data_IF_683356033561
#
_entry.id   IF_683356033561
#
_cell.length_a   1.000
_cell.length_b   1.000
_cell.length_c   1.000
_cell.angle_alpha   90.00
_cell.angle_beta   90.00
_cell.angle_gamma   90.00
#
_symmetry.space_group_name_H-M   'P 1'
#
loop_
_entity.id
_entity.type
_entity.pdbx_description
1 polymer ?
#
# COMPACT_ATOMS: atom_id res chain seq x y z
N UNK A 1 -10.88 9.68 10.92
CA UNK A 1 -9.49 11.04 11.37
C UNK A 1 -8.16 10.30 10.63
N UNK A 2 -7.72 11.04 10.53
CA UNK A 2 -6.53 10.22 10.09
C UNK A 2 -5.33 10.76 11.12
N UNK A 3 -4.35 9.46 11.13
CA UNK A 3 -3.40 9.35 12.51
C UNK A 3 -2.28 8.78 11.64
N UNK A 4 -1.04 9.64 12.31
CA UNK A 4 -1.13 10.01 13.54
C UNK A 4 -1.41 11.73 13.07
N UNK A 5 -1.77 12.34 14.45
CA UNK A 5 -2.36 14.05 14.12
C UNK A 5 -0.78 14.73 13.54
N UNK A 6 -0.89 16.01 12.92
CA UNK A 6 -0.17 16.71 12.53
C UNK A 6 0.96 16.93 13.64
N UNK A 7 0.26 17.29 14.83
CA UNK A 7 1.34 17.50 16.04
C UNK A 7 2.25 16.41 16.14
N UNK A 8 1.36 15.06 16.41
CA UNK A 8 2.09 13.82 16.61
C UNK A 8 3.33 13.57 15.98
N UNK A 9 3.08 14.07 14.61
CA UNK A 9 4.44 13.46 13.18
C UNK A 9 5.48 14.50 13.79
N UNK A 10 5.04 16.13 13.92
CA UNK A 10 5.85 16.91 14.42
C UNK A 10 6.90 16.41 15.37
N UNK A 11 6.25 15.64 16.66
CA UNK A 11 7.41 15.08 17.58
C UNK A 11 7.96 13.61 17.46
N UNK A 12 7.88 13.31 16.41
CA UNK A 12 8.79 12.43 15.56
C UNK A 12 9.95 12.45 14.96
N UNK A 13 10.04 13.53 15.27
CA UNK A 13 11.61 14.10 14.28
C UNK A 13 12.44 12.81 14.89
N UNK A 14 13.96 13.07 14.23
CA UNK A 14 14.83 12.22 14.07
C UNK A 14 14.34 10.46 14.22
N UNK A 15 13.30 9.85 14.55
CA UNK A 15 13.04 8.83 14.64
C UNK A 15 13.06 7.67 13.15
N UNK A 16 12.72 8.46 12.45
CA UNK A 16 13.43 7.71 10.89
C UNK A 16 13.25 8.58 10.13
N UNK A 17 12.58 8.47 8.59
CA UNK A 17 12.67 9.36 7.96
C UNK A 17 11.36 9.26 7.00
N UNK A 18 10.40 8.34 7.13
CA UNK A 18 8.76 8.32 6.90
C UNK A 18 8.11 8.13 8.04
N UNK A 19 6.79 8.35 7.54
CA UNK A 19 5.86 8.32 8.82
C UNK A 19 4.35 7.86 8.33
N UNK A 20 3.53 6.91 8.08
CA UNK A 20 2.84 6.51 7.50
C UNK A 20 1.66 6.89 8.40
N UNK A 21 0.50 7.73 7.34
CA UNK A 21 -0.58 8.57 7.69
C UNK A 21 -1.43 7.58 6.92
N UNK A 22 -2.57 7.24 8.08
CA UNK A 22 -3.56 6.53 7.37
C UNK A 22 -4.68 6.90 8.71
N UNK A 23 -6.08 5.90 8.12
CA UNK A 23 -7.16 5.92 8.65
C UNK A 23 -7.88 4.44 8.49
N UNK A 24 -8.81 4.15 9.74
CA UNK A 24 -9.57 3.16 9.90
C UNK A 24 -11.00 3.51 9.26
N UNK A 25 -11.19 2.69 8.08
CA UNK A 25 -12.78 2.71 7.69
C UNK A 25 -13.42 1.70 7.61
N UNK A 26 -14.90 1.62 7.90
CA UNK A 26 -15.69 0.65 8.28
C UNK A 26 -16.22 0.05 6.61
N UNK A 27 -15.43 -1.31 6.58
CA UNK A 27 -15.66 -1.87 5.27
C UNK A 27 -16.38 -3.28 4.89
N UNK A 28 -17.24 -3.40 6.00
CA UNK A 28 -18.28 -4.30 6.17
C UNK A 28 -18.67 -5.32 5.29
N UNK A 29 -18.79 -4.31 4.10
CA UNK A 29 -19.38 -4.91 2.65
C UNK A 29 -18.40 -4.96 1.87
N UNK A 30 -17.23 -4.64 2.18
CA UNK A 30 -16.21 -4.60 0.62
C UNK A 30 -15.51 -6.33 1.32
N UNK A 31 -15.47 -6.97 -0.31
CA UNK A 31 -13.90 -8.00 -0.23
C UNK A 31 -13.13 -7.13 -0.79
N UNK A 32 -11.95 -7.83 -0.26
CA UNK A 32 -10.52 -7.32 -1.05
C UNK A 32 -10.49 -6.84 -2.44
N UNK A 33 -11.01 -7.76 -3.00
CA UNK A 33 -11.22 -7.64 -4.85
C UNK A 33 -12.41 -6.32 -4.93
N UNK A 34 -13.52 -6.20 -3.98
CA UNK A 34 -14.59 -5.04 -4.71
C UNK A 34 -13.59 -3.78 -3.78
N UNK A 35 -12.72 -3.69 -2.94
CA UNK A 35 -12.22 -2.67 -2.25
C UNK A 35 -10.86 -2.24 -3.51
N UNK A 36 -10.24 -3.08 -3.64
CA UNK A 36 -9.40 -2.92 -4.99
C UNK A 36 -9.91 -2.28 -6.05
N UNK A 37 -10.86 -2.66 -6.79
CA UNK A 37 -11.50 -1.74 -8.17
C UNK A 37 -11.73 -0.78 -7.82
N UNK A 38 -12.10 -0.65 -6.43
CA UNK A 38 -12.51 0.98 -6.36
C UNK A 38 -11.35 2.11 -5.97
N UNK A 39 -10.26 1.20 -5.40
CA UNK A 39 -9.20 2.09 -5.21
C UNK A 39 -7.80 2.23 -6.03
N UNK A 40 -7.96 1.06 -6.91
CA UNK A 40 -6.77 0.78 -8.05
C UNK A 40 -6.79 2.21 -9.13
N UNK A 41 -5.67 2.57 -9.24
CA UNK A 41 -4.99 3.65 -10.06
C UNK A 41 -3.87 4.23 -10.66
N UNK A 42 -3.58 4.08 -11.97
CA UNK A 42 -2.91 4.19 -12.84
C UNK A 42 -2.17 2.42 -13.28
N UNK A 43 -1.21 2.28 -14.33
CA UNK A 43 -0.95 1.22 -14.41
C UNK A 43 -0.11 -0.18 -13.25
N UNK A 44 0.41 0.65 -11.93
CA UNK A 44 1.28 0.15 -11.15
C UNK A 44 0.23 -0.17 -9.55
N UNK A 45 -0.89 -0.62 -9.68
CA UNK A 45 -1.73 -1.10 -8.91
C UNK A 45 -1.67 -2.66 -8.44
N UNK A 46 -2.14 -3.04 -7.37
CA UNK A 46 -1.60 -4.57 -6.99
C UNK A 46 -2.88 -4.97 -5.88
N UNK A 47 -2.89 -6.09 -5.92
CA UNK A 47 -4.01 -6.80 -4.60
C UNK A 47 -3.21 -7.88 -4.25
N UNK A 48 -2.71 -7.89 -3.16
CA UNK A 48 -2.17 -9.18 -2.59
C UNK A 48 -2.48 -9.85 -1.39
N UNK A 49 -3.23 -11.28 -1.79
CA UNK A 49 -3.84 -12.09 -0.77
C UNK A 49 -2.91 -12.96 -0.44
N UNK A 50 -3.34 -13.71 1.04
CA UNK A 50 -2.59 -15.05 1.25
C UNK A 50 -3.51 -16.10 1.12
N UNK A 51 -2.65 -17.24 1.01
CA UNK A 51 -3.84 -18.43 0.88
C UNK A 51 -3.12 -19.33 2.04
N UNK A 52 -3.75 -20.00 2.85
CA UNK A 52 -3.22 -21.18 3.36
C UNK A 52 -4.32 -22.35 3.14
N UNK A 53 -3.39 -23.31 2.72
CA UNK A 53 -3.75 -24.79 2.47
C UNK A 53 -4.92 -24.77 0.72
N UNK A 54 -4.96 -23.26 0.20
CA UNK A 54 -5.63 -23.13 -1.17
C UNK A 54 -7.11 -22.95 -0.70
N UNK A 55 -7.14 -22.98 0.56
CA UNK A 55 -9.05 -22.86 0.64
C UNK A 55 -9.31 -21.42 1.51
N UNK A 56 -8.27 -21.28 2.38
CA UNK A 56 -8.14 -20.48 3.78
C UNK A 56 -7.64 -18.84 3.24
N UNK A 57 -8.87 -18.14 3.19
CA UNK A 57 -8.03 -16.81 2.65
C UNK A 57 -7.34 -16.40 4.13
N UNK A 58 -6.11 -15.84 4.17
CA UNK A 58 -5.48 -15.00 5.35
C UNK A 58 -6.15 -13.53 5.76
N UNK A 59 -5.95 -13.64 7.11
CA UNK A 59 -6.12 -12.90 8.22
C UNK A 59 -6.15 -10.98 7.11
N UNK A 60 -5.25 -10.72 6.58
CA UNK A 60 -5.20 -9.52 5.69
C UNK A 60 -4.92 -9.98 4.37
N UNK A 61 -5.40 -8.83 3.30
CA UNK A 61 -5.24 -8.40 1.84
C UNK A 61 -4.37 -7.36 1.90
N UNK A 62 -3.38 -6.59 0.97
CA UNK A 62 -2.87 -5.53 0.64
C UNK A 62 -3.18 -5.04 -0.48
N UNK A 63 -3.44 -3.94 -0.82
CA UNK A 63 -3.72 -2.78 -1.58
C UNK A 63 -2.67 -1.82 -1.50
N UNK A 64 -1.77 -1.74 -3.07
CA UNK A 64 -0.75 -0.73 -3.25
C UNK A 64 -1.52 0.02 -4.44
N UNK A 65 -1.38 1.48 -4.66
CA UNK A 65 -2.17 2.11 -5.51
C UNK A 65 -1.29 3.39 -5.83
N UNK A 66 -1.10 4.32 -6.73
CA UNK A 66 -0.50 5.11 -6.86
C UNK A 66 1.33 5.23 -6.38
N UNK A 67 2.02 4.71 -6.42
CA UNK A 67 3.41 4.41 -6.09
C UNK A 67 4.31 6.01 -6.55
N UNK A 68 4.65 6.40 -5.19
CA UNK A 68 5.41 7.41 -5.83
C UNK A 68 6.90 7.57 -6.50
N UNK A 69 7.25 5.88 -6.70
CA UNK A 69 8.26 6.09 -7.60
C UNK A 69 8.27 4.38 -8.18
N UNK A 70 8.37 4.17 -9.68
CA UNK A 70 8.40 2.27 -9.54
C UNK A 70 9.98 2.41 -10.20
N UNK A 71 10.50 1.43 -9.59
CA UNK A 71 12.17 1.50 -9.73
C UNK A 71 12.03 0.37 -11.14
N UNK A 72 12.64 0.26 -11.84
CA UNK A 72 13.21 -0.94 -12.95
C UNK A 72 14.27 -0.89 -13.30
N UNK A 73 15.04 -2.15 -13.66
CA UNK A 73 16.03 -2.79 -14.26
C UNK A 73 16.42 -3.08 -15.65
N UNK A 74 17.35 -3.31 -16.60
CA UNK A 74 17.57 -4.02 -17.30
C UNK A 74 17.93 -2.82 -18.36
N UNK A 75 17.92 -3.57 -19.55
CA UNK A 75 18.56 -2.45 -20.85
C UNK A 75 17.12 -1.94 -21.26
N UNK A 76 17.70 -0.11 -21.47
CA UNK A 76 16.85 1.05 -21.39
C UNK A 76 16.17 1.23 -20.49
N UNK A 77 16.13 1.20 -19.38
CA UNK A 77 15.69 1.67 -17.57
C UNK A 77 17.00 2.24 -17.26
N UNK A 78 16.42 3.70 -16.71
CA UNK A 78 17.73 4.35 -15.62
C UNK A 78 18.53 3.89 -14.34
N UNK A 79 17.95 3.00 -14.12
CA UNK A 79 18.55 1.77 -13.15
C UNK A 79 18.88 0.87 -13.78
N UNK A 80 19.10 0.66 -14.75
CA UNK A 80 19.61 -0.84 -15.28
C UNK A 80 21.20 -0.50 -16.36
N UNK A 81 22.16 0.15 -15.98
CA UNK A 81 23.29 0.06 -16.25
C UNK A 81 24.16 -0.20 -15.13
N UNK A 82 24.38 -1.66 -15.19
CA UNK A 82 25.60 -2.25 -14.08
C UNK A 82 26.91 -1.92 -14.69
#
# INVERSE_FOLDING_TARGET
MYQPTLEKVKGMTGQGNLVPIFRSINADLETPVSAYLKVAQGPYSFLLESVEGGERIGRYSFIGTDPYKVVKTGAKEDLGEI
#
